data_IF_053141551638
#
_entry.id   IF_053141551638
#
_cell.length_a   1.000
_cell.length_b   1.000
_cell.length_c   1.000
_cell.angle_alpha   90.00
_cell.angle_beta   90.00
_cell.angle_gamma   90.00
#
_symmetry.space_group_name_H-M   'P 1'
#
loop_
_entity.id
_entity.type
_entity.pdbx_description
1 polymer ?
#
# COMPACT_ATOMS: atom_id res chain seq x y z
N UNK A 1 -4.82 -1.88 1.80
CA UNK A 1 -4.09 -2.29 2.80
C UNK A 1 -3.11 -2.76 2.90
N UNK A 2 -1.83 -2.94 4.09
CA UNK A 2 -0.41 -2.96 4.39
C UNK A 2 -0.63 -4.40 5.32
N UNK A 3 0.86 -4.84 4.71
CA UNK A 3 1.19 -6.02 5.74
C UNK A 3 3.11 -6.16 5.56
N UNK A 4 3.22 -6.97 5.82
CA UNK A 4 4.59 -7.86 5.77
C UNK A 4 4.03 -9.27 5.09
N UNK A 5 3.38 -9.32 5.21
CA UNK A 5 3.46 -11.23 4.52
C UNK A 5 1.46 -10.96 4.53
N UNK A 6 1.10 -11.65 3.48
CA UNK A 6 -0.21 -11.46 3.19
C UNK A 6 -0.90 -13.26 2.18
N UNK A 7 -1.79 -13.68 3.13
CA UNK A 7 -2.11 -15.09 2.54
C UNK A 7 -3.29 -14.84 1.84
N UNK A 8 -3.44 -15.23 0.35
CA UNK A 8 -4.94 -15.04 0.29
C UNK A 8 -5.81 -16.29 -0.24
N UNK A 9 -6.37 -16.79 0.85
CA UNK A 9 -7.61 -17.92 0.07
C UNK A 9 -8.95 -17.85 -0.02
N UNK A 10 -9.14 -16.60 -0.40
CA UNK A 10 -10.61 -16.64 -0.75
C UNK A 10 -10.46 -15.15 -2.21
N UNK A 11 -11.66 -14.29 -2.22
CA UNK A 11 -11.63 -13.37 -2.52
C UNK A 11 -10.79 -11.69 -2.08
N UNK A 12 -9.97 -11.02 -2.81
CA UNK A 12 -9.19 -10.02 -2.69
C UNK A 12 -9.80 -8.82 -3.93
N UNK A 13 -10.30 -7.96 -3.03
CA UNK A 13 -10.52 -6.76 -4.04
C UNK A 13 -9.96 -5.68 -3.29
N UNK A 14 -9.14 -5.03 -4.94
CA UNK A 14 -8.64 -3.10 -4.24
C UNK A 14 -7.01 -3.26 -4.48
N UNK A 15 -6.48 -2.03 -3.48
CA UNK A 15 -5.11 -2.16 -3.22
C UNK A 15 -4.43 -2.67 -2.06
N UNK A 16 -3.28 -3.74 -2.47
CA UNK A 16 -2.56 -4.23 -1.30
C UNK A 16 -1.03 -3.61 -1.59
N UNK A 17 -0.84 -3.81 -0.45
CA UNK A 17 1.30 -3.60 -0.14
C UNK A 17 1.52 -4.12 0.94
N UNK A 18 2.31 -5.31 0.27
CA UNK A 18 3.03 -6.78 1.36
C UNK A 18 4.38 -6.44 0.60
N UNK A 19 5.59 -7.04 1.44
CA UNK A 19 6.39 -7.20 0.83
C UNK A 19 6.49 -9.27 0.59
N UNK A 20 5.69 -9.50 1.26
CA UNK A 20 5.47 -11.12 0.40
C UNK A 20 4.01 -11.61 0.68
N UNK A 21 3.61 -11.79 -0.45
CA UNK A 21 2.13 -12.07 -0.83
C UNK A 21 2.10 -13.82 -1.43
N UNK A 22 1.38 -14.47 -1.01
CA UNK A 22 1.24 -15.92 -1.69
C UNK A 22 -0.61 -16.13 -2.05
N UNK A 23 -0.51 -16.31 -3.28
CA UNK A 23 -1.82 -16.67 -3.88
C UNK A 23 -2.49 -18.16 -3.74
N UNK A 24 -3.30 -18.58 -2.50
CA UNK A 24 -3.27 -20.03 -2.59
C UNK A 24 -4.32 -20.73 -3.61
N UNK A 25 -4.05 -21.65 -4.23
CA UNK A 25 -5.08 -22.55 -5.11
C UNK A 25 -6.45 -21.87 -5.21
N UNK A 26 -7.04 -21.11 -4.34
CA UNK A 26 -8.76 -20.81 -4.15
C UNK A 26 -8.59 -19.45 -3.35
N UNK A 27 -7.47 -18.91 -3.64
CA UNK A 27 -7.48 -17.25 -4.00
C UNK A 27 -7.74 -16.86 -5.60
N UNK A 28 -8.26 -15.64 -5.10
CA UNK A 28 -8.59 -14.79 -6.30
C UNK A 28 -8.51 -13.31 -5.81
N UNK A 29 -7.73 -12.82 -6.27
CA UNK A 29 -6.64 -11.55 -6.54
C UNK A 29 -7.33 -10.26 -7.98
N UNK A 30 -7.81 -9.16 -7.34
CA UNK A 30 -8.75 -8.28 -8.19
C UNK A 30 -7.96 -6.70 -7.87
N UNK A 31 -7.14 -6.03 -8.74
CA UNK A 31 -7.05 -4.91 -8.43
C UNK A 31 -5.60 -4.88 -8.32
N UNK A 32 -4.62 -4.00 -7.76
CA UNK A 32 -2.99 -3.73 -7.90
C UNK A 32 -2.51 -4.19 -6.67
N UNK A 33 -1.32 -5.00 -6.66
CA UNK A 33 -0.69 -5.61 -5.55
C UNK A 33 0.88 -4.81 -6.00
N UNK A 34 1.36 -4.14 -4.93
CA UNK A 34 2.86 -4.18 -4.40
C UNK A 34 3.30 -5.05 -3.70
N UNK A 35 4.55 -5.40 -4.39
CA UNK A 35 5.29 -6.68 -3.58
C UNK A 35 6.74 -6.98 -3.71
N UNK A 36 7.63 -7.31 -3.13
CA UNK A 36 8.81 -7.41 -3.78
C UNK A 36 8.84 -9.12 -3.70
N UNK A 37 7.59 -9.84 -3.36
CA UNK A 37 7.77 -11.59 -3.20
C UNK A 37 6.56 -12.06 -3.72
N UNK A 38 6.22 -12.41 -4.83
CA UNK A 38 4.83 -12.41 -5.17
C UNK A 38 4.71 -13.82 -5.68
N UNK A 39 4.00 -14.92 -4.91
CA UNK A 39 3.67 -16.08 -5.29
C UNK A 39 1.89 -16.53 -5.26
N UNK A 40 2.17 -17.57 -6.62
CA UNK A 40 0.84 -17.46 -6.98
C UNK A 40 0.76 -19.09 -7.27
N UNK A 41 0.08 -20.06 -6.66
CA UNK A 41 -0.39 -21.60 -6.58
C UNK A 41 -0.94 -21.89 -7.66
N UNK A 42 -0.91 -22.99 -8.22
CA UNK A 42 -1.99 -23.45 -9.10
C UNK A 42 -3.32 -23.45 -8.16
N UNK A 43 -3.95 -23.04 -9.51
CA UNK A 43 -5.36 -22.81 -9.16
C UNK A 43 -5.77 -21.46 -8.74
N UNK A 44 -4.78 -20.99 -8.45
CA UNK A 44 -4.84 -19.00 -7.60
C UNK A 44 -4.91 -18.37 -8.82
N UNK A 45 -6.16 -17.41 -9.12
CA UNK A 45 -6.19 -16.58 -9.96
C UNK A 45 -5.83 -14.91 -9.53
N UNK A 46 -5.19 -14.34 -10.51
CA UNK A 46 -4.81 -12.86 -10.02
C UNK A 46 -5.28 -11.71 -11.52
N UNK A 47 -5.93 -11.41 -11.70
CA UNK A 47 -6.78 -10.38 -11.98
C UNK A 47 -6.30 -8.69 -11.88
N UNK A 48 -5.19 -8.01 -12.33
CA UNK A 48 -5.00 -6.60 -12.34
C UNK A 48 -3.26 -6.44 -12.48
N UNK A 49 -2.74 -5.20 -12.11
CA UNK A 49 -1.83 -4.88 -11.92
C UNK A 49 -0.28 -5.35 -11.04
N UNK A 50 0.45 -5.89 -10.57
CA UNK A 50 1.58 -6.21 -9.86
C UNK A 50 2.58 -5.54 -10.14
N UNK A 51 3.21 -4.98 -8.83
CA UNK A 51 4.30 -3.77 -8.99
C UNK A 51 5.57 -4.42 -7.77
N UNK A 52 6.43 -3.60 -7.95
CA UNK A 52 7.42 -3.63 -6.91
C UNK A 52 7.00 -2.64 -5.75
N UNK A 53 7.49 -3.10 -4.70
CA UNK A 53 7.62 -1.93 -3.25
C UNK A 53 8.44 -0.77 -3.65
N UNK A 54 8.57 0.41 -3.45
CA UNK A 54 9.59 1.18 -3.59
C UNK A 54 10.61 0.79 -2.56
N UNK A 55 12.06 0.58 -2.43
CA UNK A 55 12.92 0.36 -1.02
C UNK A 55 12.82 1.28 -0.30
N UNK A 56 12.26 0.93 1.12
CA UNK A 56 12.37 1.54 1.75
C UNK A 56 13.33 1.73 3.05
N UNK A 57 14.50 2.43 2.54
CA UNK A 57 14.96 2.85 3.85
C UNK A 57 14.73 2.54 5.02
N UNK A 58 15.44 1.52 6.41
CA UNK A 58 14.61 1.22 7.09
C UNK A 58 14.40 2.30 8.66
N UNK A 59 14.35 3.34 8.56
CA UNK A 59 14.06 4.11 9.42
C UNK A 59 13.99 3.42 10.83
N UNK A 60 14.99 3.52 11.65
CA UNK A 60 15.30 2.63 12.64
C UNK A 60 14.38 2.84 14.29
N UNK A 61 12.71 2.46 14.00
CA UNK A 61 11.86 3.21 14.51
C UNK A 61 12.55 2.69 16.19
N UNK A 62 13.30 3.21 17.00
CA UNK A 62 13.85 2.79 18.49
C UNK A 62 11.83 3.39 19.24
N UNK A 63 11.81 1.87 19.53
CA UNK A 63 10.56 1.46 20.39
C UNK A 63 10.05 2.49 20.91
N UNK A 64 8.76 3.42 21.38
CA UNK A 64 8.24 3.47 22.82
C UNK A 64 6.70 2.70 22.53
N UNK A 65 6.15 2.39 23.84
CA UNK A 65 5.53 1.38 24.23
C UNK A 65 3.91 1.91 23.62
N UNK A 66 2.71 1.38 23.28
CA UNK A 66 1.46 1.75 23.60
C UNK A 66 0.63 2.23 23.41
N UNK A 67 -0.66 2.58 23.40
CA UNK A 67 -1.71 3.27 23.32
C UNK A 67 -2.37 3.48 21.84
N UNK A 68 -3.42 3.09 21.02
CA UNK A 68 -4.79 3.84 21.16
C UNK A 68 -4.76 5.38 20.53
N UNK A 69 -5.84 4.90 19.62
CA UNK A 69 -6.66 5.60 18.61
C UNK A 69 -6.36 7.34 18.33
N UNK A 70 -7.19 7.68 17.47
CA UNK A 70 -8.08 8.76 17.01
C UNK A 70 -6.98 10.04 16.48
N UNK A 71 -7.45 9.74 15.01
CA UNK A 71 -7.98 11.17 14.12
C UNK A 71 -7.35 12.38 13.92
N UNK A 72 -7.64 13.16 12.51
CA UNK A 72 -7.57 14.71 12.72
C UNK A 72 -6.29 15.13 12.15
N UNK A 73 -6.26 15.47 10.72
CA UNK A 73 -6.12 17.13 10.28
C UNK A 73 -5.14 17.74 10.53
N UNK A 74 -4.28 18.35 9.63
CA UNK A 74 -4.53 20.24 9.60
C UNK A 74 -3.77 20.93 8.54
N UNK A 75 -4.22 21.81 7.30
CA UNK A 75 -3.90 22.84 6.85
C UNK A 75 -2.62 23.44 6.92
N UNK A 76 -1.61 23.90 6.27
CA UNK A 76 -1.31 25.48 6.09
C UNK A 76 -0.38 25.44 5.22
N UNK A 77 -0.80 26.27 3.36
CA UNK A 77 -1.25 27.12 3.56
C UNK A 77 -0.08 28.78 3.32
N UNK A 78 -0.72 29.54 2.28
CA UNK A 78 0.17 30.60 1.86
C UNK A 78 1.36 30.90 1.84
N UNK A 79 2.03 31.71 0.61
CA UNK A 79 1.63 32.20 -0.86
C UNK A 79 2.87 32.29 -1.36
N UNK A 80 2.66 33.25 -2.48
CA UNK A 80 3.62 34.16 -3.45
C UNK A 80 2.29 34.52 -4.40
N UNK A 81 1.98 35.92 -4.19
CA UNK A 81 0.78 36.76 -5.15
C UNK A 81 2.13 38.33 -5.08
N UNK A 82 2.43 38.24 -6.43
CA UNK A 82 1.75 39.67 -7.07
C UNK A 82 2.23 39.63 -8.67
N UNK A 83 1.25 40.53 -9.59
CA UNK A 83 0.88 41.23 -10.76
C UNK A 83 1.84 40.99 -11.91
N UNK A 84 2.03 41.64 -13.32
CA UNK A 84 0.47 42.59 -13.68
C UNK A 84 -0.30 42.16 -14.87
N UNK A 85 -1.70 42.35 -14.56
CA UNK A 85 -2.12 42.63 -15.27
C UNK A 85 -1.44 44.36 -16.65
N UNK A 86 -1.26 44.22 -18.03
CA UNK A 86 -1.56 45.12 -19.07
C UNK A 86 -2.59 45.07 -20.20
N UNK A 87 -3.45 45.89 -20.05
CA UNK A 87 -3.89 45.17 -21.36
C UNK A 87 -5.53 46.56 -20.68
#
# INVERSE_FOLDING_TARGET
MYAKQLIINGMMDGNCHAEHIQVLAKGRVSGRIWSNNLSIEPGGKFFGEAAELPEKEVVTLKGKAQDSANTKENNTNNEKRLARKSA
#
